data_IF_912738156260
#
_entry.id   IF_912738156260
#
_cell.length_a   1.000
_cell.length_b   1.000
_cell.length_c   1.000
_cell.angle_alpha   90.00
_cell.angle_beta   90.00
_cell.angle_gamma   90.00
#
_symmetry.space_group_name_H-M   'P 1'
#
loop_
_entity.id
_entity.type
_entity.pdbx_description
1 polymer ?
#
# COMPACT_ATOMS: atom_id res chain seq x y z
N UNK A 1 -3.73 -8.41 13.47
CA UNK A 1 -4.15 -8.20 11.97
C UNK A 1 -5.25 -9.21 11.78
N UNK A 2 -4.58 -10.51 11.43
CA UNK A 2 -5.62 -11.52 11.00
C UNK A 2 -7.28 -11.55 11.33
N UNK A 3 -6.97 -11.60 12.52
CA UNK A 3 -8.91 -11.50 13.11
C UNK A 3 -9.63 -10.01 12.93
N UNK A 4 -8.85 -9.07 12.58
CA UNK A 4 -9.55 -7.67 12.13
C UNK A 4 -10.27 -7.57 10.37
N UNK A 5 -8.83 -8.32 9.64
CA UNK A 5 -9.00 -8.31 8.33
C UNK A 5 -9.51 -9.44 7.58
N UNK A 6 -9.46 -10.97 8.41
CA UNK A 6 -9.77 -12.22 7.67
C UNK A 6 -11.60 -12.31 8.31
N UNK A 7 -12.12 -11.41 7.29
CA UNK A 7 -13.65 -11.39 7.71
C UNK A 7 -14.42 -11.65 6.58
N UNK A 8 -15.04 -12.45 6.29
CA UNK A 8 -15.40 -13.05 4.90
C UNK A 8 -16.65 -12.15 4.55
N UNK A 9 -17.50 -11.87 5.27
CA UNK A 9 -18.78 -11.04 4.90
C UNK A 9 -18.42 -8.88 5.36
N UNK A 10 -17.34 -8.85 5.38
CA UNK A 10 -16.64 -7.45 5.62
C UNK A 10 -15.61 -7.56 5.28
N UNK A 11 -15.19 -7.33 4.24
CA UNK A 11 -13.91 -7.23 3.34
C UNK A 11 -13.38 -5.89 4.02
N UNK A 12 -11.83 -5.61 4.07
CA UNK A 12 -11.55 -4.47 4.48
C UNK A 12 -10.76 -4.12 3.46
N UNK A 13 -10.77 -2.84 3.51
CA UNK A 13 -9.92 -1.94 2.21
C UNK A 13 -9.15 -1.66 3.36
N UNK A 14 -7.81 -1.34 2.69
CA UNK A 14 -6.26 -0.58 2.73
C UNK A 14 -6.34 0.82 2.34
N UNK A 15 -6.43 1.87 3.47
CA UNK A 15 -6.40 3.15 2.94
C UNK A 15 -5.02 3.72 3.05
N UNK A 16 -3.64 4.23 1.98
CA UNK A 16 -2.19 4.73 2.47
C UNK A 16 -2.75 6.22 2.59
N UNK A 17 -2.02 7.33 3.36
CA UNK A 17 -1.90 8.47 3.47
C UNK A 17 -0.54 8.65 3.30
N UNK A 18 -0.12 8.83 2.03
CA UNK A 18 1.78 9.59 1.89
C UNK A 18 2.30 10.56 1.84
N UNK A 19 3.58 11.18 2.62
CA UNK A 19 3.80 12.10 1.95
C UNK A 19 5.17 12.21 1.15
N UNK A 20 4.90 12.82 0.11
CA UNK A 20 6.59 13.23 -0.61
C UNK A 20 7.18 14.25 0.42
N UNK A 21 8.32 13.47 0.29
CA UNK A 21 9.09 14.53 1.06
C UNK A 21 10.16 15.68 0.40
N UNK A 22 9.99 15.46 -0.98
CA UNK A 22 10.51 16.44 -1.49
C UNK A 22 9.84 17.66 -1.86
N UNK A 23 8.20 17.52 -1.71
CA UNK A 23 7.46 18.54 -2.31
C UNK A 23 5.95 18.67 -0.99
N UNK A 24 6.04 17.76 -0.20
CA UNK A 24 5.00 17.75 1.34
C UNK A 24 3.92 16.93 0.20
N UNK A 25 4.02 16.48 -0.99
CA UNK A 25 2.71 16.45 -1.84
C UNK A 25 1.87 15.02 -1.09
N UNK A 26 0.99 15.22 -0.78
CA UNK A 26 0.00 14.20 -0.37
C UNK A 26 -0.83 12.90 -1.30
N UNK A 27 -0.02 11.83 -0.88
CA UNK A 27 -0.06 10.39 -2.42
C UNK A 27 -1.34 9.96 -1.32
N UNK A 28 -2.70 9.74 -1.78
CA UNK A 28 -3.47 8.52 -1.15
C UNK A 28 -3.66 7.29 -2.34
N UNK A 29 -3.89 6.14 -1.69
CA UNK A 29 -3.81 5.12 -2.18
C UNK A 29 -5.07 4.07 -1.56
N UNK A 30 -5.62 3.16 -2.46
CA UNK A 30 -6.81 3.04 -1.64
C UNK A 30 -6.85 1.05 -2.75
N UNK A 31 -6.42 0.19 -1.53
CA UNK A 31 -6.90 -1.14 -2.29
C UNK A 31 -7.94 -1.64 -2.05
N UNK A 32 -8.82 -2.22 -2.92
CA UNK A 32 -10.24 -3.19 -2.99
C UNK A 32 -9.89 -3.95 -1.68
N UNK A 33 -9.01 -4.44 -1.14
CA UNK A 33 -8.89 -5.55 -0.14
C UNK A 33 -7.41 -5.37 0.17
N UNK A 34 -7.37 -5.42 1.46
CA UNK A 34 -6.24 -6.08 2.51
C UNK A 34 -6.74 -7.37 3.31
N UNK A 35 -6.50 -8.41 3.11
CA UNK A 35 -6.65 -9.87 4.00
C UNK A 35 -5.42 -10.12 4.74
N UNK A 36 -5.25 -10.33 5.79
CA UNK A 36 -3.62 -11.57 6.36
C UNK A 36 -4.87 -12.62 6.76
N UNK A 37 -3.86 -13.82 6.34
CA UNK A 37 -4.19 -15.51 6.46
C UNK A 37 -4.52 -15.70 7.76
N UNK A 38 -4.63 -16.70 8.02
CA UNK A 38 -4.23 -17.49 9.38
C UNK A 38 -3.17 -17.87 9.82
N UNK A 39 -3.13 -18.24 10.89
CA UNK A 39 -1.54 -19.16 11.22
C UNK A 39 -0.86 -20.03 10.12
N UNK A 40 -2.03 -21.04 9.89
CA UNK A 40 -1.33 -22.07 9.38
C UNK A 40 -1.18 -21.65 7.93
N UNK A 41 -1.49 -20.43 7.18
CA UNK A 41 -1.03 -20.20 6.10
C UNK A 41 -0.08 -19.00 6.29
N UNK A 42 0.87 -18.82 7.45
CA UNK A 42 2.29 -18.18 7.68
C UNK A 42 1.86 -16.41 7.79
N UNK A 43 0.54 -16.31 8.11
CA UNK A 43 0.22 -14.95 7.84
C UNK A 43 0.17 -14.12 6.88
N UNK A 44 0.11 -15.20 5.83
CA UNK A 44 0.14 -13.82 4.06
C UNK A 44 -0.40 -12.93 4.06
N UNK A 45 0.00 -12.63 2.93
CA UNK A 45 -1.05 -11.15 2.96
C UNK A 45 -1.89 -11.45 1.72
N UNK A 46 -3.24 -11.17 1.30
CA UNK A 46 -3.73 -10.95 0.38
C UNK A 46 -4.01 -9.59 -0.21
N UNK A 47 -3.80 -8.53 -0.67
CA UNK A 47 -4.52 -6.99 -1.68
C UNK A 47 -4.40 -7.67 -2.11
N UNK A 48 -5.82 -6.54 -2.54
CA UNK A 48 -6.83 -6.49 -3.43
C UNK A 48 -6.07 -5.71 -4.51
N UNK A 49 -6.67 -5.06 -5.89
CA UNK A 49 -6.89 -4.23 -7.08
C UNK A 49 -6.38 -2.80 -6.24
N UNK A 50 -5.63 -1.95 -6.50
CA UNK A 50 -5.64 -0.71 -6.62
C UNK A 50 -7.57 0.10 -6.97
N UNK A 51 -7.74 0.33 -6.31
CA UNK A 51 -9.00 1.41 -6.90
C UNK A 51 -9.47 2.60 -6.78
N UNK A 52 -8.14 3.61 -6.09
CA UNK A 52 -7.92 4.43 -6.04
C UNK A 52 -6.25 4.93 -5.74
N UNK A 53 -6.04 5.87 -7.20
CA UNK A 53 -4.59 6.76 -6.49
C UNK A 53 -4.68 8.26 -7.26
N UNK A 54 -4.22 8.95 -6.35
CA UNK A 54 -3.89 10.84 -6.70
C UNK A 54 -2.86 11.22 -6.95
N UNK A 55 -1.35 10.41 -7.05
CA UNK A 55 -0.34 10.45 -6.95
C UNK A 55 0.90 10.47 -7.90
N UNK A 56 0.22 10.22 -9.24
CA UNK A 56 1.18 10.02 -10.54
C UNK A 56 1.37 11.34 -11.36
N UNK A 57 3.04 11.31 -12.04
CA UNK A 57 3.14 11.69 -12.95
C UNK A 57 3.71 10.69 -14.04
N UNK A 58 2.72 10.89 -15.01
CA UNK A 58 2.98 9.61 -16.04
C UNK A 58 4.14 9.17 -16.72
N UNK A 59 5.23 9.65 -16.28
CA UNK A 59 6.43 9.38 -16.77
C UNK A 59 7.36 8.53 -16.89
N UNK A 60 6.52 7.53 -16.18
CA UNK A 60 7.93 5.58 -15.74
C UNK A 60 6.99 4.48 -16.14
N UNK A 61 6.12 4.34 -17.14
CA UNK A 61 5.09 3.03 -17.30
C UNK A 61 4.95 2.95 -18.48
N UNK A 62 5.25 2.50 -19.19
CA UNK A 62 5.27 2.16 -20.51
C UNK A 62 3.48 2.10 -20.50
N UNK A 63 2.98 2.59 -21.83
CA UNK A 63 1.45 2.75 -22.14
C UNK A 63 1.23 1.14 -22.92
N UNK A 64 0.60 -0.28 -22.36
CA UNK A 64 0.25 -0.98 -22.89
C UNK A 64 -1.18 -0.73 -23.25
N UNK A 65 -1.52 -0.11 -24.42
CA UNK A 65 -2.91 -0.37 -24.88
C UNK A 65 -3.09 -1.68 -24.94
N UNK A 66 -4.29 -2.47 -24.57
CA UNK A 66 -5.06 -3.15 -24.80
C UNK A 66 -5.90 -2.56 -25.69
N UNK A 67 -5.54 -3.07 -27.22
CA UNK A 67 -6.81 -2.57 -28.35
C UNK A 67 -8.06 -2.82 -28.40
N UNK A 68 -8.52 -3.92 -27.16
CA UNK A 68 -9.62 -4.41 -27.14
C UNK A 68 -10.28 -3.88 -25.49
N UNK A 69 -9.87 -2.95 -24.62
CA UNK A 69 -10.23 -2.93 -23.70
C UNK A 69 -11.74 -1.44 -23.96
N UNK A 70 -13.03 -1.77 -23.66
CA UNK A 70 -14.46 -1.16 -23.89
C UNK A 70 -13.70 0.50 -23.01
N UNK A 71 -14.54 1.34 -23.45
CA UNK A 71 -14.22 2.84 -23.74
C UNK A 71 -14.71 3.13 -22.05
N UNK A 72 -15.34 2.56 -20.71
CA UNK A 72 -15.30 2.30 -19.99
C UNK A 72 -14.38 2.13 -18.74
N UNK A 73 -13.38 1.34 -19.19
CA UNK A 73 -12.37 1.08 -18.21
C UNK A 73 -11.04 2.15 -18.48
N UNK A 74 -11.54 2.99 -17.16
CA UNK A 74 -10.41 4.29 -16.94
C UNK A 74 -9.33 3.64 -15.59
N UNK A 75 -8.67 2.83 -16.61
CA UNK A 75 -7.28 2.11 -16.11
C UNK A 75 -6.55 3.34 -15.85
N UNK A 76 -6.87 4.45 -14.80
CA UNK A 76 -5.62 4.65 -13.84
C UNK A 76 -3.88 3.47 -13.77
N UNK A 77 -3.27 3.88 -14.31
CA UNK A 77 -1.85 3.12 -14.10
C UNK A 77 -1.55 3.45 -12.76
N UNK A 78 -1.87 3.25 -11.64
CA UNK A 78 -1.06 3.40 -10.32
C UNK A 78 -0.33 2.44 -10.20
N UNK A 79 0.78 2.99 -9.88
CA UNK A 79 2.09 2.14 -9.19
C UNK A 79 1.50 1.21 -8.05
N UNK A 80 1.65 0.06 -8.04
CA UNK A 80 1.46 -0.71 -6.72
C UNK A 80 2.97 -1.23 -6.84
N UNK A 81 3.39 -0.76 -5.66
CA UNK A 81 4.72 -0.94 -4.92
C UNK A 81 4.41 -2.35 -3.75
N UNK A 82 3.17 -2.30 -3.37
CA UNK A 82 2.82 -3.63 -2.66
C UNK A 82 2.43 -5.08 -3.24
N UNK A 83 2.75 -5.10 -4.64
CA UNK A 83 2.43 -5.94 -5.77
C UNK A 83 2.99 -7.14 -5.12
N UNK A 84 4.52 -7.15 -4.75
CA UNK A 84 5.27 -8.20 -4.60
C UNK A 84 5.21 -8.69 -3.16
N UNK A 85 4.14 -8.11 -2.58
CA UNK A 85 3.77 -8.42 -1.16
C UNK A 85 2.72 -9.64 -1.15
N UNK A 86 2.16 -9.55 -2.48
CA UNK A 86 1.26 -10.63 -2.75
C UNK A 86 1.46 -11.86 -2.56
N UNK A 87 0.80 -12.90 -1.19
CA UNK A 87 0.93 -13.72 -0.72
C UNK A 87 2.28 -14.13 -0.39
N UNK A 88 3.18 -13.42 0.35
CA UNK A 88 4.38 -13.42 0.84
C UNK A 88 4.29 -13.78 2.26
N UNK A 89 4.68 -14.39 3.12
CA UNK A 89 4.87 -14.38 4.56
C UNK A 89 5.27 -13.44 4.85
N UNK A 90 4.97 -12.94 6.30
CA UNK A 90 5.28 -11.72 7.19
C UNK A 90 6.78 -12.16 7.98
N UNK A 91 7.79 -11.30 7.39
CA UNK A 91 8.99 -11.26 7.80
C UNK A 91 9.34 -10.38 8.54
N UNK A 92 10.08 -10.37 9.63
CA UNK A 92 11.10 -9.43 10.35
C UNK A 92 12.60 -8.95 9.53
N UNK A 93 12.79 -7.57 9.32
CA UNK A 93 14.40 -7.60 9.10
C UNK A 93 15.59 -8.79 10.01
N UNK A 94 15.38 -8.64 11.00
CA UNK A 94 16.03 -10.18 11.75
C UNK A 94 16.19 -11.21 11.38
N UNK A 95 15.28 -11.56 10.45
CA UNK A 95 14.95 -12.80 10.51
C UNK A 95 15.67 -13.00 8.44
N UNK A 96 15.35 -11.93 7.64
CA UNK A 96 16.42 -12.05 6.45
C UNK A 96 17.21 -10.77 6.23
N UNK A 97 17.75 -10.41 7.54
CA UNK A 97 19.14 -9.55 7.43
C UNK A 97 19.24 -8.61 6.68
N UNK A 98 18.24 -7.75 6.31
CA UNK A 98 17.79 -6.53 5.58
C UNK A 98 18.06 -5.45 6.60
N UNK A 99 18.92 -4.35 5.40
CA UNK A 99 19.71 -3.46 6.09
C UNK A 99 18.24 -2.43 6.33
N UNK A 100 17.00 -2.50 5.38
CA UNK A 100 15.67 -1.73 5.40
C UNK A 100 15.43 -1.27 7.11
N UNK A 101 15.36 -2.61 7.64
CA UNK A 101 14.87 -2.92 8.99
C UNK A 101 13.08 -3.22 8.45
N UNK A 102 12.25 -2.54 9.70
CA UNK A 102 10.89 -3.19 9.77
C UNK A 102 10.09 -4.82 9.64
N UNK A 103 8.92 -4.83 9.96
CA UNK A 103 8.61 -6.15 9.31
C UNK A 103 7.46 -6.22 8.42
N UNK A 104 7.47 -6.90 7.42
CA UNK A 104 6.58 -6.78 6.34
C UNK A 104 6.44 -8.44 5.86
N UNK A 105 5.27 -8.45 4.66
CA UNK A 105 5.32 -9.40 3.75
C UNK A 105 5.83 -8.85 2.55
N UNK A 106 7.48 -9.59 2.63
CA UNK A 106 8.27 -9.56 1.89
C UNK A 106 8.79 -10.52 1.36
N UNK A 107 9.52 -10.57 -0.15
CA UNK A 107 9.85 -11.79 -1.27
C UNK A 107 11.32 -11.35 -1.19
N UNK A 108 11.83 -10.00 -1.10
CA UNK A 108 13.43 -10.21 -0.88
C UNK A 108 13.49 -8.96 -0.03
N UNK A 109 15.03 -8.99 0.44
CA UNK A 109 15.35 -6.95 0.83
C UNK A 109 15.32 -6.19 -0.47
N UNK A 110 15.06 -4.81 -0.66
CA UNK A 110 15.54 -4.13 -1.67
C UNK A 110 14.08 -4.21 -2.04
N UNK A 111 13.09 -4.84 -1.75
CA UNK A 111 11.66 -4.81 -2.00
C UNK A 111 11.32 -3.38 -1.85
N UNK A 112 10.46 -3.07 -2.67
CA UNK A 112 9.13 -1.30 -2.96
C UNK A 112 8.15 -2.25 -1.74
N UNK A 113 7.71 -0.73 -1.11
CA UNK A 113 6.07 -1.16 -0.72
C UNK A 113 6.67 -1.41 1.05
N UNK A 114 8.03 -1.61 1.37
CA UNK A 114 8.08 -1.81 3.25
C UNK A 114 7.58 -0.82 3.40
N UNK A 115 6.62 -0.67 4.06
CA UNK A 115 6.09 0.67 4.70
C UNK A 115 6.56 0.95 6.14
N UNK A 116 7.07 -0.19 6.58
CA UNK A 116 7.08 -0.52 8.05
C UNK A 116 8.76 -0.20 8.29
N UNK A 117 10.13 -0.26 7.06
CA UNK A 117 11.16 0.01 6.98
C UNK A 117 11.47 1.43 7.70
N UNK A 118 12.63 1.21 7.90
CA UNK A 118 12.96 2.42 8.91
C UNK A 118 12.59 3.99 7.80
N UNK A 119 12.39 4.96 8.12
CA UNK A 119 11.66 6.41 7.63
C UNK A 119 13.09 7.19 7.96
N UNK A 120 14.27 6.76 7.62
CA UNK A 120 15.48 7.89 7.37
C UNK A 120 16.80 7.26 6.40
N UNK A 121 16.96 8.15 5.52
CA UNK A 121 17.82 7.79 4.85
C UNK A 121 19.42 7.48 5.36
N UNK A 122 20.34 6.31 4.75
CA UNK A 122 21.60 6.20 5.86
C UNK A 122 21.81 5.41 4.70
N UNK A 123 23.24 6.31 4.23
CA UNK A 123 24.53 5.26 3.20
C UNK A 123 23.89 4.92 2.01
N UNK A 124 24.16 3.91 1.31
CA UNK A 124 22.93 3.51 0.05
C UNK A 124 21.50 3.30 0.37
N UNK A 125 20.83 2.99 1.54
CA UNK A 125 19.33 3.23 1.79
C UNK A 125 18.49 4.75 1.99
N UNK A 126 17.78 4.91 0.46
CA UNK A 126 17.30 6.03 0.36
C UNK A 126 16.01 6.48 1.60
N UNK A 127 15.88 5.96 2.06
CA UNK A 127 14.47 5.57 3.28
C UNK A 127 13.34 5.12 2.60
N UNK A 128 12.35 4.84 3.07
CA UNK A 128 11.04 4.90 2.43
C UNK A 128 10.48 5.63 1.03
N UNK A 129 10.30 4.54 0.35
CA UNK A 129 9.83 5.29 -1.06
C UNK A 129 8.49 4.41 -1.68
N UNK A 130 7.82 5.65 -2.88
CA UNK A 130 6.65 5.22 -3.15
C UNK A 130 6.69 5.71 -4.88
N UNK A 131 6.51 4.91 -5.05
CA UNK A 131 6.97 5.74 -7.11
C UNK A 131 8.15 6.04 -7.58
N UNK A 132 9.20 5.70 -6.56
CA UNK A 132 10.61 5.65 -6.74
C UNK A 132 10.50 7.39 -5.96
N UNK A 133 9.88 7.72 -5.59
CA UNK A 133 9.34 8.91 -4.70
C UNK A 133 9.84 9.04 -3.15
N UNK A 134 10.40 9.76 -2.42
CA UNK A 134 11.13 9.50 -0.81
C UNK A 134 10.06 10.00 -0.37
N UNK A 135 9.13 9.03 0.96
CA UNK A 135 7.90 9.96 1.98
C UNK A 135 9.32 10.44 2.97
N UNK A 136 8.31 11.29 3.73
CA UNK A 136 8.74 11.43 4.61
C UNK A 136 7.16 11.05 5.65
N UNK A 137 6.48 10.87 5.60
CA UNK A 137 5.44 10.42 6.33
C UNK A 137 4.43 9.51 5.61
N UNK A 138 4.29 8.30 6.42
CA UNK A 138 3.38 6.97 6.14
C UNK A 138 2.23 6.91 7.00
N UNK A 139 0.91 7.09 7.12
CA UNK A 139 -0.26 6.46 7.71
C UNK A 139 -1.13 5.08 7.06
N UNK A 140 -1.09 3.83 7.41
CA UNK A 140 -1.65 3.04 6.79
C UNK A 140 -3.46 3.41 8.11
N UNK A 141 -4.51 2.60 6.87
CA UNK A 141 -5.36 2.83 7.65
C UNK A 141 -6.06 1.51 7.37
N UNK A 142 -6.74 0.64 8.04
CA UNK A 142 -7.54 -0.53 7.65
C UNK A 142 -9.30 -0.43 7.85
N UNK A 143 -10.10 -0.36 7.52
CA UNK A 143 -11.28 -0.05 7.59
C UNK A 143 -12.20 -1.13 6.59
N UNK A 144 -13.96 -1.55 7.28
CA UNK A 144 -14.28 -2.17 6.29
C UNK A 144 -15.30 -1.27 4.69
N UNK A 145 -14.53 -2.02 3.87
CA UNK A 145 -15.62 -1.44 2.17
C UNK A 145 -16.69 -1.05 2.60
N UNK A 146 -18.01 -1.43 3.25
CA UNK A 146 -18.67 -0.98 3.68
C UNK A 146 -19.57 0.48 4.88
N UNK A 147 -18.06 0.68 5.39
CA UNK A 147 -18.06 2.12 6.21
C UNK A 147 -18.52 3.08 5.48
N UNK A 148 -19.83 3.72 6.10
CA UNK A 148 -20.05 5.13 5.90
C UNK A 148 -19.65 5.94 7.11
N UNK A 149 -18.85 6.92 6.62
CA UNK A 149 -18.23 7.91 7.65
C UNK A 149 -19.86 8.69 8.32
N UNK A 150 -20.05 8.91 9.82
CA UNK A 150 -20.87 9.83 10.51
C UNK A 150 -21.01 11.06 9.39
N UNK A 151 -21.75 11.50 9.12
CA UNK A 151 -22.17 12.80 8.75
C UNK A 151 -21.75 14.24 9.81
N UNK A 152 -20.43 14.88 9.54
CA UNK A 152 -20.54 15.79 10.50
C UNK A 152 -21.85 16.87 10.34
N UNK A 153 -21.99 16.60 11.96
CA UNK A 153 -23.16 17.84 12.71
C UNK A 153 -22.48 19.14 12.23
N UNK A 154 -23.11 20.18 11.31
CA UNK A 154 -22.90 21.39 11.46
C UNK A 154 -22.65 21.95 12.76
N UNK A 155 -21.23 22.86 12.54
CA UNK A 155 -21.04 23.45 13.63
C UNK A 155 -22.15 24.57 13.71
N UNK A 156 -22.96 24.63 14.68
CA UNK A 156 -23.66 25.50 14.83
C UNK A 156 -22.60 26.86 15.51
N UNK A 157 -22.34 28.23 14.97
CA UNK A 157 -22.14 29.42 15.15
C UNK A 157 -22.97 29.82 15.93
#
# INVERSE_FOLDING_TARGET
MYRLTNRPQCPNELLLRLRAATNGQIILVRYSQFVVCERLLDYRLNIGNIVFGNGFNGKNYGTWYDSQASKSDCFILVANDLADSQMCPFQTSSEKKCEEGGGWWRKHCQQKGVLTAMNKAQGAYPGLVWNGQRLSAVQMLIRPRGYIPPQKKPTKF
#
